data_IF_515552097504
#
_entry.id   IF_515552097504
#
_cell.length_a   1.000
_cell.length_b   1.000
_cell.length_c   1.000
_cell.angle_alpha   90.00
_cell.angle_beta   90.00
_cell.angle_gamma   90.00
#
_symmetry.space_group_name_H-M   'P 1'
#
loop_
_entity.id
_entity.type
_entity.pdbx_description
1 polymer ?
#
# COMPACT_ATOMS: atom_id res chain seq x y z
N UNK A 1 19.34 -9.01 -25.21
CA UNK A 1 18.67 -8.77 -23.97
C UNK A 1 17.47 -7.62 -23.41
N UNK A 2 17.75 -6.81 -24.08
CA UNK A 2 16.37 -5.76 -23.98
C UNK A 2 14.90 -6.60 -23.64
N UNK A 3 14.98 -7.73 -25.16
CA UNK A 3 13.65 -8.39 -24.96
C UNK A 3 13.04 -9.04 -23.92
N UNK A 4 14.32 -9.97 -23.78
CA UNK A 4 14.57 -10.81 -22.59
C UNK A 4 13.83 -10.15 -21.02
N UNK A 5 14.32 -9.10 -20.73
CA UNK A 5 14.21 -8.33 -19.52
C UNK A 5 12.65 -8.10 -19.24
N UNK A 6 11.69 -7.46 -20.43
CA UNK A 6 10.40 -7.11 -20.91
C UNK A 6 9.70 -8.20 -20.42
N UNK A 7 9.86 -9.40 -20.94
CA UNK A 7 9.61 -10.75 -20.86
C UNK A 7 9.59 -10.73 -19.76
N UNK A 8 10.22 -11.05 -19.04
CA UNK A 8 10.53 -10.98 -17.77
C UNK A 8 9.74 -10.29 -16.37
N UNK A 9 10.08 -9.25 -16.75
CA UNK A 9 9.00 -7.94 -16.03
C UNK A 9 7.88 -7.93 -16.14
N UNK A 10 7.30 -8.05 -17.52
CA UNK A 10 5.62 -8.51 -17.65
C UNK A 10 5.36 -9.88 -17.47
N UNK A 11 5.55 -10.64 -17.59
CA UNK A 11 5.23 -12.30 -16.58
C UNK A 11 5.03 -11.82 -15.09
N UNK A 12 6.67 -11.43 -14.73
CA UNK A 12 6.45 -11.44 -13.11
C UNK A 12 5.27 -10.93 -12.41
N UNK A 13 5.22 -9.08 -13.19
CA UNK A 13 3.93 -8.21 -12.97
C UNK A 13 2.21 -8.82 -13.18
N UNK A 14 2.33 -9.49 -14.28
CA UNK A 14 1.39 -10.44 -14.36
C UNK A 14 0.95 -10.70 -13.39
N UNK A 15 1.43 -11.86 -12.80
CA UNK A 15 1.61 -13.10 -12.17
C UNK A 15 1.14 -12.32 -10.44
N UNK A 16 2.04 -11.24 -10.55
CA UNK A 16 2.11 -10.16 -8.65
C UNK A 16 0.37 -9.68 -9.52
N UNK A 17 0.07 -9.28 -10.61
CA UNK A 17 -1.25 -8.83 -10.23
C UNK A 17 -2.53 -9.90 -10.49
N UNK A 18 -2.01 -10.64 -11.01
CA UNK A 18 -3.85 -11.85 -10.94
C UNK A 18 -3.32 -12.38 -9.71
N UNK A 19 -2.42 -12.66 -8.48
CA UNK A 19 -2.48 -12.95 -7.47
C UNK A 19 -3.51 -11.84 -6.52
N UNK A 20 -2.70 -10.35 -6.86
CA UNK A 20 -3.48 -9.41 -6.26
C UNK A 20 -4.59 -9.49 -6.49
N UNK A 21 -5.53 -9.22 -7.79
CA UNK A 21 -6.95 -9.13 -7.83
C UNK A 21 -7.37 -10.36 -7.65
N UNK A 22 -7.33 -11.51 -7.32
CA UNK A 22 -7.48 -12.73 -6.42
C UNK A 22 -7.69 -12.71 -5.16
N UNK A 23 -6.75 -11.73 -4.25
CA UNK A 23 -6.67 -11.35 -3.04
C UNK A 23 -7.55 -10.03 -3.08
N UNK A 24 -7.59 -9.15 -3.69
CA UNK A 24 -9.10 -8.70 -3.46
C UNK A 24 -10.28 -8.78 -3.64
N UNK A 25 -10.50 -9.38 -4.45
CA UNK A 25 -11.93 -10.68 -4.46
C UNK A 25 -11.92 -11.20 -3.42
N UNK A 26 -11.45 -11.59 -3.02
CA UNK A 26 -11.39 -12.40 -1.58
C UNK A 26 -11.62 -11.63 -0.39
N UNK A 27 -10.68 -10.18 -0.33
CA UNK A 27 -11.21 -9.39 0.57
C UNK A 27 -12.33 -8.71 0.33
N UNK A 28 -13.00 -8.44 -1.10
CA UNK A 28 -14.05 -8.01 -1.06
C UNK A 28 -15.23 -9.06 -0.44
N UNK A 29 -15.78 -10.42 -0.37
CA UNK A 29 -16.20 -10.96 -0.20
C UNK A 29 -15.89 -11.49 1.03
N UNK A 30 -15.00 -11.12 1.91
CA UNK A 30 -14.70 -11.08 3.12
C UNK A 30 -15.58 -9.33 3.70
N UNK A 31 -14.88 -8.61 3.32
CA UNK A 31 -15.65 -7.00 3.48
C UNK A 31 -17.17 -7.49 3.63
N UNK A 32 -17.78 -7.57 2.42
CA UNK A 32 -19.21 -8.04 2.25
C UNK A 32 -20.11 -9.10 3.27
N UNK A 33 -18.99 -9.98 3.80
CA UNK A 33 -19.56 -11.28 5.10
C UNK A 33 -18.92 -9.99 6.39
N UNK A 34 -18.15 -9.29 6.57
CA UNK A 34 -18.63 -8.89 7.64
C UNK A 34 -19.11 -7.67 8.08
N UNK A 35 -19.38 -6.66 6.91
CA UNK A 35 -20.69 -5.77 6.85
C UNK A 35 -22.19 -6.72 7.20
N UNK A 36 -22.39 -8.18 7.10
CA UNK A 36 -23.59 -8.72 7.33
C UNK A 36 -23.43 -9.13 8.94
N UNK A 37 -22.35 -9.32 9.50
CA UNK A 37 -22.17 -9.87 10.84
C UNK A 37 -22.02 -8.46 11.75
N UNK A 38 -21.83 -7.08 11.19
CA UNK A 38 -21.44 -5.92 12.21
C UNK A 38 -20.67 -6.50 13.13
N UNK A 39 -19.45 -6.32 13.04
CA UNK A 39 -18.62 -6.73 14.26
C UNK A 39 -18.33 -5.62 14.96
N UNK A 40 -18.39 -4.13 14.66
CA UNK A 40 -17.98 -3.19 15.17
C UNK A 40 -19.02 -3.15 16.10
N UNK A 41 -20.05 -2.90 15.41
CA UNK A 41 -21.59 -2.76 16.13
C UNK A 41 -21.75 -3.87 17.45
N UNK A 42 -21.92 -5.06 16.89
CA UNK A 42 -21.26 -5.70 18.22
C UNK A 42 -20.58 -5.43 19.47
N UNK A 43 -19.10 -4.96 19.04
CA UNK A 43 -18.41 -4.55 20.10
C UNK A 43 -19.24 -3.48 20.76
N UNK A 44 -19.44 -2.59 20.23
CA UNK A 44 -19.80 -1.14 20.88
C UNK A 44 -21.22 -1.49 21.38
N UNK A 45 -22.17 -2.47 21.09
CA UNK A 45 -23.04 -2.95 21.63
C UNK A 45 -22.66 -4.10 23.56
N UNK A 46 -21.53 -4.15 23.17
CA UNK A 46 -20.51 -5.08 24.53
C UNK A 46 -19.81 -3.84 25.28
N UNK A 47 -19.75 -2.89 25.04
CA UNK A 47 -19.14 -1.45 25.98
C UNK A 47 -18.15 -1.07 25.66
N UNK A 48 -17.26 -1.97 24.59
CA UNK A 48 -15.64 -2.31 24.79
C UNK A 48 -15.90 -0.95 23.44
N UNK A 49 -14.42 -0.45 23.49
CA UNK A 49 -13.97 0.56 23.10
C UNK A 49 -13.52 0.31 21.93
N UNK A 50 -13.87 0.87 20.87
CA UNK A 50 -13.14 0.74 19.87
C UNK A 50 -12.76 1.77 18.95
N UNK A 51 -11.63 1.37 18.48
CA UNK A 51 -10.38 2.27 18.06
C UNK A 51 -11.04 3.31 17.00
N UNK A 52 -11.32 4.73 16.95
CA UNK A 52 -11.42 5.53 15.99
C UNK A 52 -10.64 5.03 14.53
N UNK A 53 -9.59 4.41 14.18
CA UNK A 53 -8.71 4.01 13.22
C UNK A 53 -9.84 2.97 12.33
N UNK A 54 -10.18 2.22 13.78
CA UNK A 54 -10.74 0.80 13.06
C UNK A 54 -12.50 1.14 12.52
N UNK A 55 -12.81 1.79 13.17
CA UNK A 55 -14.00 3.02 12.74
C UNK A 55 -14.29 3.37 11.32
N UNK A 56 -13.01 4.43 11.08
CA UNK A 56 -12.95 4.69 10.18
C UNK A 56 -12.63 3.81 9.03
N UNK A 57 -11.61 2.56 8.96
CA UNK A 57 -11.40 1.79 8.25
C UNK A 57 -12.51 0.89 7.60
N UNK A 58 -13.71 0.42 8.74
CA UNK A 58 -14.85 -0.11 8.94
C UNK A 58 -15.75 0.36 7.41
N UNK A 59 -15.76 1.93 8.20
CA UNK A 59 -16.82 2.57 6.91
C UNK A 59 -16.14 2.89 5.70
N UNK A 60 -15.02 2.85 5.74
CA UNK A 60 -14.03 2.94 4.00
C UNK A 60 -13.55 1.54 3.58
N UNK A 61 -13.64 0.39 4.33
CA UNK A 61 -13.42 -0.95 3.56
C UNK A 61 -13.51 -0.94 2.30
N UNK A 62 -15.10 -1.10 2.14
CA UNK A 62 -15.62 -1.19 0.66
C UNK A 62 -14.79 -0.50 -0.39
N UNK A 63 -14.81 0.83 0.11
CA UNK A 63 -14.26 1.97 -0.88
C UNK A 63 -12.52 1.95 -1.21
N UNK A 64 -11.91 1.15 -0.36
CA UNK A 64 -10.47 0.92 -0.20
C UNK A 64 -9.94 -0.33 -1.18
N UNK A 65 -11.15 -1.31 -0.75
CA UNK A 65 -10.95 -2.94 -1.47
C UNK A 65 -11.32 -2.88 -2.66
N UNK A 66 -12.45 -2.06 -3.46
CA UNK A 66 -12.28 -1.83 -4.72
C UNK A 66 -11.57 -0.76 -5.63
N UNK A 67 -10.67 0.39 -4.69
CA UNK A 67 -9.48 1.22 -4.88
C UNK A 67 -8.48 0.06 -5.30
N UNK A 68 -8.00 -0.69 -4.20
CA UNK A 68 -7.12 -2.32 -4.73
C UNK A 68 -7.36 -3.43 -5.52
N UNK A 69 -8.53 -3.55 -5.78
CA UNK A 69 -9.22 -4.17 -7.14
C UNK A 69 -9.02 -3.22 -8.16
N UNK A 70 -9.15 -2.00 -8.19
CA UNK A 70 -8.98 -1.25 -9.84
C UNK A 70 -7.27 -1.01 -9.68
N UNK A 71 -6.72 -0.90 -9.13
CA UNK A 71 -5.43 -0.67 -9.20
C UNK A 71 -4.78 -2.13 -9.86
N UNK A 72 -4.64 -2.99 -8.91
CA UNK A 72 -4.41 -4.55 -9.69
C UNK A 72 -5.34 -5.12 -11.06
N UNK A 73 -6.05 -4.42 -11.69
CA UNK A 73 -6.59 -4.36 -12.40
C UNK A 73 -6.00 -3.98 -13.74
N UNK A 74 -5.69 -2.57 -13.50
CA UNK A 74 -5.06 -1.85 -14.00
C UNK A 74 -3.57 -2.19 -14.02
N UNK A 75 -2.84 -2.82 -13.29
CA UNK A 75 -1.60 -3.79 -13.25
C UNK A 75 -2.02 -4.23 -14.28
N UNK A 76 -2.76 -5.53 -14.42
CA UNK A 76 -3.21 -6.51 -15.02
C UNK A 76 -2.66 -6.39 -16.62
N UNK A 77 -3.94 -5.49 -16.61
CA UNK A 77 -3.91 -4.87 -18.28
C UNK A 77 -2.45 -3.92 -18.31
N UNK A 78 -2.44 -2.95 -17.89
CA UNK A 78 -1.44 -2.77 -18.65
C UNK A 78 0.68 -3.82 -18.39
N UNK A 79 0.22 -4.84 -17.75
CA UNK A 79 1.20 -5.92 -17.63
C UNK A 79 1.25 -6.52 -18.50
N UNK A 80 -0.07 -7.22 -19.06
CA UNK A 80 -0.81 -7.74 -20.72
C UNK A 80 -0.27 -6.92 -21.56
N UNK A 81 -0.43 -5.35 -21.72
CA UNK A 81 -0.30 -4.35 -22.66
C UNK A 81 1.37 -4.63 -23.04
N UNK A 82 2.07 -4.51 -22.26
CA UNK A 82 3.37 -4.34 -22.12
C UNK A 82 4.22 -6.04 -22.36
N UNK A 83 3.76 -6.83 -22.12
CA UNK A 83 3.87 -8.61 -22.80
C UNK A 83 3.40 -8.65 -24.20
N UNK A 84 2.11 -7.93 -24.63
CA UNK A 84 1.82 -7.43 -26.02
C UNK A 84 2.49 -6.53 -27.05
N UNK A 85 3.71 -5.91 -26.12
CA UNK A 85 4.74 -4.94 -26.76
C UNK A 85 4.00 -3.79 -27.42
N UNK A 86 2.41 -3.54 -26.67
CA UNK A 86 2.05 -2.27 -26.80
C UNK A 86 2.23 -1.03 -26.31
N UNK A 87 2.84 0.20 -26.93
CA UNK A 87 3.34 1.52 -26.89
C UNK A 87 2.41 2.15 -25.47
N UNK A 88 0.90 2.09 -25.36
CA UNK A 88 0.43 2.89 -24.51
C UNK A 88 0.80 1.35 -22.80
N UNK A 89 0.91 0.34 -23.26
CA UNK A 89 1.27 -0.74 -21.92
C UNK A 89 2.68 -0.13 -21.31
N UNK A 90 3.82 0.36 -22.27
CA UNK A 90 4.64 0.42 -21.22
C UNK A 90 4.75 2.15 -21.13
N UNK A 91 3.81 3.01 -21.42
CA UNK A 91 3.56 4.05 -20.80
C UNK A 91 2.85 3.90 -19.57
N UNK A 92 1.94 3.23 -19.58
CA UNK A 92 0.88 2.51 -18.80
C UNK A 92 1.76 2.03 -17.45
N UNK A 93 2.44 1.23 -17.79
CA UNK A 93 3.46 0.80 -16.26
C UNK A 93 4.60 1.98 -16.13
N UNK A 94 5.09 2.47 -16.69
CA UNK A 94 5.67 3.79 -16.12
C UNK A 94 5.06 4.62 -15.19
N UNK A 95 3.99 5.07 -15.73
CA UNK A 95 3.06 6.06 -14.81
C UNK A 95 2.71 4.93 -13.61
N UNK A 96 2.42 4.04 -14.14
CA UNK A 96 1.96 2.72 -12.27
C UNK A 96 3.11 3.28 -11.68
N UNK A 97 4.34 2.37 -11.82
CA UNK A 97 5.42 2.56 -11.41
C UNK A 97 5.95 4.12 -10.48
N UNK A 98 5.28 5.10 -11.36
CA UNK A 98 5.81 6.52 -10.50
C UNK A 98 4.52 6.44 -9.36
N UNK A 99 3.23 6.21 -9.64
CA UNK A 99 2.61 6.73 -8.79
C UNK A 99 2.57 5.75 -7.37
N UNK A 100 2.73 4.50 -7.83
CA UNK A 100 3.06 3.75 -6.45
C UNK A 100 4.51 4.08 -5.90
N UNK A 101 5.47 4.25 -6.19
CA UNK A 101 6.52 4.92 -5.80
C UNK A 101 6.16 6.56 -4.56
N UNK A 102 5.15 7.12 -5.69
CA UNK A 102 4.79 8.56 -4.44
C UNK A 102 4.02 7.85 -3.30
N UNK A 103 3.08 6.78 -3.90
CA UNK A 103 2.34 6.55 -2.76
C UNK A 103 3.14 6.20 -1.62
N UNK A 104 3.84 5.09 -1.58
CA UNK A 104 4.76 4.93 -0.68
C UNK A 104 5.36 5.95 0.65
N UNK A 105 5.79 7.13 -0.18
CA UNK A 105 6.21 8.43 0.17
C UNK A 105 5.09 8.91 1.30
N UNK A 106 3.44 8.92 0.89
CA UNK A 106 2.45 9.21 0.94
C UNK A 106 2.13 8.45 1.78
N UNK A 107 2.06 6.98 2.84
CA UNK A 107 2.35 6.44 3.51
C UNK A 107 3.21 7.29 5.06
N UNK A 108 4.09 7.54 4.80
CA UNK A 108 5.18 8.17 5.94
C UNK A 108 4.32 8.76 6.95
N UNK A 109 3.58 10.11 6.93
CA UNK A 109 2.91 10.84 7.73
C UNK A 109 1.29 10.00 7.99
N UNK A 110 1.25 9.45 7.46
CA UNK A 110 0.00 8.45 7.87
C UNK A 110 0.47 7.63 9.15
N UNK A 111 1.69 6.80 9.01
CA UNK A 111 2.00 6.07 10.24
C UNK A 111 2.57 6.92 11.48
N UNK A 112 2.92 8.45 10.85
CA UNK A 112 3.79 9.00 12.13
C UNK A 112 1.65 9.78 12.58
N UNK A 113 1.12 9.72 12.15
CA UNK A 113 -0.24 10.26 12.71
C UNK A 113 -0.96 8.88 13.32
N UNK A 114 -0.73 7.67 13.41
CA UNK A 114 -0.99 6.64 13.60
C UNK A 114 -0.72 6.83 14.97
N UNK A 115 0.64 6.94 15.24
CA UNK A 115 1.45 6.91 16.50
C UNK A 115 1.05 7.99 17.15
N UNK A 116 0.60 9.42 16.58
CA UNK A 116 0.19 10.84 17.53
C UNK A 116 -1.35 10.49 17.82
N UNK A 117 -1.54 9.31 17.09
CA UNK A 117 -3.61 9.41 17.46
C UNK A 117 -3.45 8.10 18.92
N UNK A 118 -2.12 7.04 18.87
CA UNK A 118 -2.13 6.81 19.80
C UNK A 118 -1.58 7.26 21.33
N UNK A 119 -0.64 8.39 21.30
CA UNK A 119 -0.40 9.18 22.11
C UNK A 119 -1.86 9.72 22.76
N UNK A 120 -2.86 10.27 21.71
CA UNK A 120 -4.12 10.86 22.45
C UNK A 120 -5.01 10.55 23.40
N UNK A 121 -4.81 9.55 22.93
CA UNK A 121 -5.76 8.00 24.15
C UNK A 121 -5.12 7.89 25.65
N UNK A 122 -4.25 8.08 25.60
CA UNK A 122 -2.94 7.98 27.16
C UNK A 122 -3.82 8.86 28.21
N UNK A 123 -3.77 8.71 29.07
CA UNK A 123 -4.62 9.50 30.32
C UNK A 123 -3.35 10.36 30.32
N UNK A 124 -3.88 11.62 30.84
CA UNK A 124 -2.71 13.29 31.21
C UNK A 124 -2.05 12.52 32.69
N UNK A 125 -3.15 12.22 33.60
CA UNK A 125 -2.21 11.12 34.77
C UNK A 125 -1.04 10.24 34.74
N UNK A 126 -1.66 9.26 33.66
CA UNK A 126 -0.66 8.29 33.20
C UNK A 126 1.13 8.75 32.77
N UNK A 127 1.05 9.81 32.17
CA UNK A 127 1.85 10.47 31.66
C UNK A 127 3.07 11.11 32.44
N UNK A 128 2.53 11.74 33.63
CA UNK A 128 3.04 11.99 34.82
C UNK A 128 4.29 11.23 35.68
N UNK A 129 3.84 10.07 35.28
CA UNK A 129 4.39 8.70 36.29
C UNK A 129 5.51 8.47 35.66
N UNK A 130 6.36 7.40 36.88
CA UNK A 130 7.66 7.55 35.94
C UNK A 130 7.54 6.14 34.60
N UNK A 131 6.80 5.59 35.31
CA UNK A 131 6.02 4.36 34.23
C UNK A 131 5.71 4.77 33.27
N UNK A 132 4.86 5.98 32.69
CA UNK A 132 4.64 6.83 31.68
C UNK A 132 5.12 7.59 30.93
N UNK A 133 6.20 7.84 31.29
CA UNK A 133 7.67 8.77 30.76
C UNK A 133 8.54 7.18 30.57
N UNK A 134 8.63 6.49 30.78
CA UNK A 134 9.35 4.98 29.91
C UNK A 134 8.12 4.89 28.62
N UNK A 135 6.83 4.35 29.16
CA UNK A 135 6.10 4.17 28.10
C UNK A 135 6.39 5.23 26.90
N UNK A 136 6.40 6.54 27.38
CA UNK A 136 6.59 7.91 25.74
C UNK A 136 7.69 7.23 24.92
N UNK A 137 9.15 7.05 26.24
CA UNK A 137 10.50 7.05 25.62
C UNK A 137 10.11 5.78 24.65
N UNK A 138 9.71 4.54 25.24
CA UNK A 138 9.80 3.20 24.18
C UNK A 138 8.95 3.76 23.13
N UNK A 139 7.62 4.19 23.33
CA UNK A 139 6.51 4.46 21.98
C UNK A 139 7.36 5.54 21.28
N UNK A 140 8.38 6.37 21.71
CA UNK A 140 9.05 7.79 20.42
C UNK A 140 10.16 7.01 20.11
N UNK A 141 11.04 5.96 20.36
CA UNK A 141 11.67 5.15 20.30
C UNK A 141 11.24 3.90 18.70
N UNK A 142 9.98 3.89 19.10
CA UNK A 142 9.07 2.87 18.09
C UNK A 142 8.52 3.49 17.12
N UNK A 143 8.57 4.74 17.42
CA UNK A 143 7.86 5.40 16.17
C UNK A 143 9.03 6.30 15.15
N UNK A 144 10.26 6.34 15.71
CA UNK A 144 11.20 6.71 14.72
C UNK A 144 12.07 5.44 14.19
N UNK A 145 11.79 4.23 14.55
CA UNK A 145 12.28 2.64 14.26
C UNK A 145 11.40 2.68 13.00
N UNK A 146 9.91 2.61 13.27
CA UNK A 146 9.15 2.39 12.38
C UNK A 146 9.23 3.70 11.22
N UNK A 147 9.57 4.85 11.47
CA UNK A 147 9.71 5.85 10.40
C UNK A 147 10.89 5.64 9.84
N UNK A 148 11.62 4.98 10.28
CA UNK A 148 13.19 4.93 9.27
C UNK A 148 12.99 3.81 8.60
N UNK A 149 12.83 2.99 9.10
CA UNK A 149 12.42 1.12 8.04
C UNK A 149 11.34 1.79 6.93
N UNK A 150 10.21 2.37 7.29
CA UNK A 150 9.48 2.95 6.07
C UNK A 150 9.90 3.69 5.31
N UNK A 151 10.63 4.91 5.77
CA UNK A 151 11.31 5.24 5.08
C UNK A 151 12.64 5.33 4.08
N UNK A 152 13.65 4.28 4.49
CA UNK A 152 14.16 3.43 3.86
C UNK A 152 13.83 2.74 2.99
N UNK A 153 12.47 1.89 3.59
CA UNK A 153 11.90 1.21 2.14
C UNK A 153 11.17 2.01 1.39
N UNK A 154 10.47 2.97 1.52
CA UNK A 154 10.28 3.78 0.49
C UNK A 154 10.97 3.97 -1.03
N UNK A 155 12.31 4.42 -0.31
CA UNK A 155 13.69 4.89 -0.94
C UNK A 155 13.84 3.83 -1.67
N UNK A 156 14.09 2.67 -1.19
CA UNK A 156 14.64 1.44 -1.96
C UNK A 156 13.70 0.99 -3.10
N UNK A 157 12.38 1.33 -2.76
CA UNK A 157 10.85 0.67 -3.98
C UNK A 157 11.02 2.24 -5.17
N UNK A 158 11.62 3.31 -4.92
CA UNK A 158 11.57 4.38 -5.75
C UNK A 158 12.36 4.20 -6.31
N UNK A 159 14.40 3.77 -5.85
CA UNK A 159 15.07 3.39 -6.72
C UNK A 159 15.27 2.81 -7.47
N UNK A 160 14.53 1.39 -6.79
CA UNK A 160 14.13 0.30 -8.03
C UNK A 160 12.84 0.45 -8.98
N UNK A 161 12.12 1.49 -8.67
CA UNK A 161 11.14 1.88 -9.28
C UNK A 161 11.42 2.90 -11.08
N UNK A 162 12.56 3.79 -10.02
CA UNK A 162 13.19 4.70 -10.73
C UNK A 162 13.91 4.13 -11.66
N UNK A 163 15.10 3.23 -11.74
CA UNK A 163 15.60 2.32 -12.20
C UNK A 163 14.90 1.16 -13.42
N UNK A 164 13.48 0.86 -13.16
CA UNK A 164 13.42 0.22 -14.15
C UNK A 164 12.32 0.97 -15.68
N UNK A 165 11.99 2.54 -14.61
CA UNK A 165 11.69 3.42 -15.72
C UNK A 165 12.88 3.95 -16.37
N UNK A 166 14.11 3.95 -16.15
CA UNK A 166 15.11 4.53 -17.14
C UNK A 166 14.90 3.53 -17.99
N UNK A 167 15.11 2.19 -17.69
CA UNK A 167 15.39 0.91 -18.82
C UNK A 167 14.34 1.02 -19.81
N UNK A 168 12.90 0.94 -19.49
CA UNK A 168 11.92 1.60 -20.00
C UNK A 168 12.24 2.19 -21.30
N UNK A 169 12.54 3.78 -20.99
CA UNK A 169 12.55 4.92 -21.36
C UNK A 169 13.53 4.49 -22.56
N UNK A 170 14.62 3.59 -22.53
CA UNK A 170 16.00 3.49 -23.82
C UNK A 170 15.58 3.31 -24.99
N UNK A 171 16.33 3.84 -25.69
CA UNK A 171 16.15 3.61 -27.56
C UNK A 171 16.07 2.09 -27.64
N UNK A 172 16.73 1.04 -27.15
CA UNK A 172 16.52 -0.24 -27.82
C UNK A 172 15.36 -0.96 -26.52
N UNK A 173 14.84 -0.61 -25.61
CA UNK A 173 13.48 -1.32 -25.61
C UNK A 173 12.10 -0.09 -25.81
N UNK A 174 12.48 0.83 -26.23
CA UNK A 174 11.39 1.31 -27.35
C UNK A 174 10.91 1.01 -28.06
N UNK A 175 12.48 0.79 -29.32
CA UNK A 175 11.84 0.42 -30.51
C UNK A 175 11.36 -0.93 -30.21
N UNK A 176 11.33 -1.29 -29.17
CA UNK A 176 10.79 -3.09 -29.58
C UNK A 176 8.96 -2.91 -29.30
N UNK A 177 8.64 -1.71 -28.85
CA UNK A 177 6.96 -1.49 -29.28
C UNK A 177 6.24 -1.13 -30.50
N UNK A 178 5.05 -1.02 -30.37
CA UNK A 178 4.37 -0.36 -31.88
C UNK A 178 3.18 0.34 -30.75
#
# INVERSE_FOLDING_TARGET
MAAAFVDVTARLSLVMAGLSVAWSLFQLLLVAALGRLDPVGWLQRQGLPVPSAMQWAAHHALSLTLLMLLLSVALLAVSWALLRRHEWGRIGFIVFLVVVALANFAMLPLVDGMFAAMQSILPAGFLDSPDGREALAQMQASRWTALISAGVTALAFAALHGWLVIKLCRDEVRALFR
#
